data_IF_860521993846
#
_entry.id   IF_860521993846
#
_cell.length_a   1.000
_cell.length_b   1.000
_cell.length_c   1.000
_cell.angle_alpha   90.00
_cell.angle_beta   90.00
_cell.angle_gamma   90.00
#
_symmetry.space_group_name_H-M   'P 1'
#
loop_
_entity.id
_entity.type
_entity.pdbx_description
1 polymer ?
#
# COMPACT_ATOMS: atom_id res chain seq x y z
N UNK A 1 30.64 11.47 -15.74
CA UNK A 1 30.26 11.99 -14.67
C UNK A 1 28.70 12.08 -14.94
N UNK A 2 27.68 11.68 -14.07
CA UNK A 2 26.45 12.12 -13.92
C UNK A 2 26.50 13.27 -13.41
N UNK A 3 26.04 14.38 -13.81
CA UNK A 3 25.65 15.71 -13.29
C UNK A 3 23.90 15.22 -12.97
N UNK A 4 24.26 15.78 -11.31
CA UNK A 4 23.52 15.73 -10.24
C UNK A 4 22.21 16.44 -10.63
N UNK A 5 21.59 16.24 -11.40
CA UNK A 5 20.07 17.36 -11.73
C UNK A 5 18.92 17.72 -10.84
N UNK A 6 18.80 18.93 -10.73
CA UNK A 6 17.03 19.38 -10.12
C UNK A 6 16.51 19.01 -11.35
N UNK A 7 15.33 18.04 -10.76
CA UNK A 7 14.33 18.58 -11.80
C UNK A 7 13.01 19.39 -11.30
N UNK A 8 12.53 19.92 -12.21
CA UNK A 8 11.24 21.39 -12.00
C UNK A 8 10.06 19.89 -11.65
N UNK A 9 9.40 19.99 -10.50
CA UNK A 9 8.35 19.03 -10.77
C UNK A 9 6.97 19.95 -10.27
N UNK A 10 5.77 19.83 -10.76
CA UNK A 10 4.33 20.47 -10.42
C UNK A 10 3.37 19.11 -10.21
N UNK A 11 2.52 19.66 -9.19
CA UNK A 11 1.80 18.72 -8.32
C UNK A 11 0.73 20.11 -7.97
N UNK A 12 -0.65 19.13 -8.50
CA UNK A 12 -2.11 20.27 -7.75
C UNK A 12 -1.90 22.06 -8.00
N UNK A 13 -0.81 22.26 -9.01
CA UNK A 13 -0.48 23.91 -9.26
C UNK A 13 0.50 24.27 -8.62
N UNK A 14 1.18 23.47 -7.78
CA UNK A 14 2.36 24.09 -6.60
C UNK A 14 3.36 23.83 -7.27
N UNK A 15 4.31 24.30 -7.86
CA UNK A 15 5.66 23.48 -8.48
C UNK A 15 7.27 24.29 -7.45
N UNK A 16 7.94 22.98 -7.67
CA UNK A 16 8.61 22.91 -6.58
C UNK A 16 10.02 22.13 -7.93
N UNK A 17 11.31 22.21 -6.68
CA UNK A 17 12.62 21.06 -7.76
C UNK A 17 12.58 20.19 -6.68
N UNK A 18 13.22 18.94 -7.41
CA UNK A 18 13.22 17.55 -6.64
C UNK A 18 14.61 17.21 -7.57
N UNK A 19 15.91 16.96 -6.04
CA UNK A 19 16.82 16.43 -6.77
C UNK A 19 16.74 14.80 -7.69
N UNK A 20 17.51 15.07 -8.39
CA UNK A 20 17.69 13.21 -9.06
C UNK A 20 18.13 12.06 -8.09
N UNK A 21 18.24 12.54 -7.20
CA UNK A 21 18.78 11.23 -6.49
C UNK A 21 17.56 10.96 -5.62
N UNK A 22 16.72 11.90 -5.74
CA UNK A 22 15.82 11.57 -4.92
C UNK A 22 14.43 10.72 -5.64
N UNK A 23 14.61 10.90 -7.52
CA UNK A 23 13.14 10.46 -8.15
C UNK A 23 13.52 8.83 -9.11
N UNK A 24 13.15 8.26 -8.16
CA UNK A 24 12.90 6.73 -9.00
C UNK A 24 11.71 6.73 -9.44
N UNK A 25 11.63 6.50 -10.58
CA UNK A 25 10.40 5.99 -11.52
C UNK A 25 9.99 4.39 -11.08
N UNK A 26 8.86 4.15 -10.68
CA UNK A 26 7.89 3.32 -10.80
C UNK A 26 7.42 3.46 -12.32
N UNK A 27 8.20 2.08 -12.71
CA UNK A 27 7.87 1.79 -14.31
C UNK A 27 6.65 1.20 -13.99
N UNK A 28 5.89 2.45 -14.74
CA UNK A 28 4.04 2.05 -15.44
C UNK A 28 3.91 1.62 -16.74
N UNK A 29 3.74 0.16 -16.94
CA UNK A 29 3.79 -0.18 -18.23
C UNK A 29 2.54 1.22 -18.80
N UNK A 30 2.69 2.09 -19.93
CA UNK A 30 1.54 2.43 -20.35
C UNK A 30 2.05 3.65 -21.22
N UNK A 31 2.04 4.07 -22.52
CA UNK A 31 1.79 5.05 -23.10
C UNK A 31 1.25 5.99 -23.24
N UNK A 32 2.08 7.09 -22.93
CA UNK A 32 0.98 8.79 -22.81
C UNK A 32 1.29 9.14 -24.01
N UNK A 33 -0.16 9.05 -24.99
CA UNK A 33 0.25 10.43 -26.10
C UNK A 33 -0.67 12.06 -25.13
N UNK A 34 0.39 12.82 -25.61
CA UNK A 34 -0.09 14.00 -25.17
C UNK A 34 -1.18 14.40 -26.35
N UNK A 35 -2.07 15.34 -25.44
CA UNK A 35 -3.41 16.15 -26.29
C UNK A 35 -4.12 17.23 -25.27
N UNK A 36 -3.67 18.54 -25.48
CA UNK A 36 -4.23 19.57 -24.08
C UNK A 36 -5.89 19.85 -24.86
N UNK A 37 -6.69 20.26 -23.83
CA UNK A 37 -7.94 21.44 -23.91
C UNK A 37 -8.47 20.53 -22.79
N UNK A 38 -8.47 22.04 -21.98
CA UNK A 38 -9.82 22.29 -21.53
C UNK A 38 -10.96 22.18 -20.70
N UNK A 39 -11.15 22.85 -19.89
CA UNK A 39 -12.17 22.54 -18.58
C UNK A 39 -13.68 23.42 -19.08
N UNK A 40 -14.62 22.32 -19.11
CA UNK A 40 -15.65 23.38 -17.88
C UNK A 40 -16.51 22.24 -16.76
N UNK A 41 -16.54 22.70 -15.39
CA UNK A 41 -17.45 22.51 -14.70
C UNK A 41 -18.65 22.35 -14.68
N UNK A 42 -19.07 21.10 -14.30
CA UNK A 42 -20.82 20.85 -13.48
C UNK A 42 -20.70 19.40 -13.15
N UNK A 43 -21.73 20.11 -11.97
CA UNK A 43 -21.63 18.90 -10.79
C UNK A 43 -23.03 17.74 -10.80
N UNK A 44 -23.24 16.75 -10.33
CA UNK A 44 -23.34 15.42 -10.55
C UNK A 44 -24.41 14.71 -10.81
N UNK A 45 -24.50 13.50 -11.28
CA UNK A 45 -25.27 12.44 -11.35
C UNK A 45 -24.86 11.07 -11.04
N UNK A 46 -25.69 10.74 -10.43
CA UNK A 46 -25.65 9.27 -9.63
C UNK A 46 -25.91 8.20 -10.81
N UNK A 47 -25.41 7.12 -10.37
CA UNK A 47 -25.15 5.84 -10.96
C UNK A 47 -25.34 4.98 -12.90
N UNK A 48 -24.89 4.17 -12.49
CA UNK A 48 -25.17 2.80 -12.11
C UNK A 48 -23.80 1.65 -12.09
N UNK A 49 -23.54 1.07 -11.18
CA UNK A 49 -22.52 -0.05 -10.49
C UNK A 49 -22.80 -0.74 -12.24
N UNK A 50 -21.35 -0.90 -13.24
CA UNK A 50 -21.44 -2.68 -13.72
C UNK A 50 -20.55 -3.54 -12.97
N UNK A 51 -21.52 -4.05 -13.06
CA UNK A 51 -21.27 -5.54 -12.50
C UNK A 51 -19.99 -6.56 -13.19
N UNK A 52 -18.77 -6.53 -11.93
CA UNK A 52 -18.17 -7.79 -11.82
C UNK A 52 -18.60 -9.29 -11.61
N UNK A 53 -17.98 -10.12 -12.67
CA UNK A 53 -19.02 -11.37 -11.94
C UNK A 53 -18.71 -12.02 -11.25
N UNK A 54 -19.49 -12.27 -10.07
CA UNK A 54 -19.59 -12.86 -8.76
C UNK A 54 -19.69 -14.29 -9.15
N UNK A 55 -18.11 -14.82 -8.61
CA UNK A 55 -17.64 -15.90 -8.19
C UNK A 55 -18.51 -16.60 -6.81
N UNK A 56 -19.71 -16.61 -6.69
CA UNK A 56 -20.19 -16.93 -5.57
C UNK A 56 -19.92 -18.41 -4.86
N UNK A 57 -18.54 -18.92 -4.23
CA UNK A 57 -18.27 -19.79 -3.31
C UNK A 57 -18.09 -19.30 -2.04
N UNK A 58 -18.95 -19.72 -1.62
CA UNK A 58 -19.58 -19.86 0.03
C UNK A 58 -18.80 -20.04 0.90
N UNK A 59 -17.34 -20.34 1.07
CA UNK A 59 -16.47 -21.01 1.80
C UNK A 59 -16.57 -20.44 3.06
N UNK A 60 -16.91 -21.02 4.10
CA UNK A 60 -17.29 -20.95 5.43
C UNK A 60 -15.74 -21.55 6.15
N UNK A 61 -14.59 -20.71 5.75
CA UNK A 61 -13.14 -21.66 5.52
C UNK A 61 -12.14 -20.22 6.02
N UNK A 62 -11.71 -20.34 7.08
CA UNK A 62 -10.61 -19.73 7.30
C UNK A 62 -9.74 -18.65 5.81
N UNK A 63 -9.76 -17.45 6.29
CA UNK A 63 -8.74 -17.20 5.19
C UNK A 63 -8.04 -17.20 5.19
N UNK A 64 -7.07 -18.18 3.71
CA UNK A 64 -5.86 -18.45 3.69
C UNK A 64 -4.53 -17.48 3.41
N UNK A 65 -3.99 -17.44 4.72
CA UNK A 65 -2.89 -16.30 4.41
C UNK A 65 -2.11 -16.18 3.44
N UNK A 66 -1.93 -17.45 2.39
CA UNK A 66 -1.67 -17.34 1.23
C UNK A 66 -2.84 -17.02 -0.34
N UNK A 67 -3.92 -16.81 0.64
CA UNK A 67 -4.63 -15.93 -0.21
C UNK A 67 -4.56 -14.37 -0.50
N UNK A 68 -4.78 -13.86 0.67
CA UNK A 68 -4.40 -12.42 0.93
C UNK A 68 -2.63 -12.13 0.54
N UNK A 69 -1.88 -13.10 0.50
CA UNK A 69 -0.32 -13.23 -0.17
C UNK A 69 -0.48 -12.86 -1.57
N UNK A 70 -1.07 -13.58 -1.95
CA UNK A 70 -1.32 -13.93 -3.67
C UNK A 70 -1.75 -12.34 -4.51
N UNK A 71 -2.93 -11.95 -3.49
CA UNK A 71 -3.48 -10.56 -3.75
C UNK A 71 -2.45 -9.58 -3.57
N UNK A 72 -2.04 -9.27 -2.45
CA UNK A 72 -1.27 -8.39 -2.34
C UNK A 72 0.30 -8.47 -3.39
N UNK A 73 0.46 -9.40 -4.08
CA UNK A 73 1.42 -9.27 -4.98
C UNK A 73 0.88 -8.52 -6.42
N UNK A 74 0.10 -9.13 -6.78
CA UNK A 74 -0.58 -8.35 -7.68
C UNK A 74 -0.51 -6.74 -7.68
N UNK A 75 -0.48 -6.00 -7.01
CA UNK A 75 -0.22 -4.52 -6.48
C UNK A 75 0.95 -4.27 -6.39
N UNK A 76 1.91 -5.40 -6.66
CA UNK A 76 3.07 -4.41 -6.25
C UNK A 76 3.83 -3.65 -7.62
N UNK A 77 4.20 -2.20 -7.21
CA UNK A 77 4.78 -1.14 -8.35
C UNK A 77 3.17 -0.34 -7.83
N UNK A 78 2.00 -0.63 -7.65
CA UNK A 78 0.92 0.47 -7.39
C UNK A 78 1.62 1.66 -6.37
N UNK A 79 1.62 3.02 -7.19
CA UNK A 79 1.89 4.49 -6.56
C UNK A 79 1.29 4.72 -4.60
N UNK A 80 2.06 4.88 -3.94
CA UNK A 80 1.83 5.39 -3.41
C UNK A 80 1.47 6.75 -2.83
N UNK A 81 -0.13 6.99 -2.47
CA UNK A 81 -0.88 8.12 -2.64
C UNK A 81 -1.59 8.20 -1.32
N UNK A 82 -1.16 9.45 -0.44
CA UNK A 82 -1.37 9.31 1.25
C UNK A 82 -2.98 9.40 1.15
N UNK A 83 -3.52 8.60 1.95
CA UNK A 83 -4.98 8.61 1.93
C UNK A 83 -5.94 7.41 1.19
N UNK A 84 -4.61 7.51 0.32
CA UNK A 84 -5.34 5.99 -0.94
C UNK A 84 -5.78 5.16 0.03
N UNK A 85 -6.60 4.30 -1.12
CA UNK A 85 -7.00 2.69 -0.52
C UNK A 85 -8.04 2.49 -1.73
N UNK A 86 -7.40 2.31 -2.87
CA UNK A 86 -7.88 1.86 -4.72
C UNK A 86 -6.40 1.77 -5.29
N UNK A 87 -6.77 0.73 -5.98
CA UNK A 87 -5.80 0.29 -7.39
C UNK A 87 -5.08 1.63 -8.01
N UNK A 88 -5.79 2.56 -8.10
CA UNK A 88 -5.00 3.92 -8.24
C UNK A 88 -3.60 4.03 -7.56
N UNK A 89 -3.81 4.08 -6.44
CA UNK A 89 -2.46 4.32 -5.25
C UNK A 89 -3.24 3.86 -3.91
N UNK A 90 -2.30 3.62 -3.03
CA UNK A 90 -2.41 3.11 -1.57
C UNK A 90 -1.57 4.16 -0.68
N UNK A 91 -1.92 4.29 0.38
CA UNK A 91 -1.01 4.14 1.74
C UNK A 91 -0.85 2.90 2.27
N UNK A 92 -0.15 2.72 3.39
CA UNK A 92 0.10 1.51 4.15
C UNK A 92 -0.91 0.77 4.56
N UNK A 93 -1.90 1.48 5.01
CA UNK A 93 -3.13 1.14 5.52
C UNK A 93 -4.53 1.08 4.73
N UNK A 94 -4.35 1.66 3.91
CA UNK A 94 -5.50 1.52 2.73
C UNK A 94 -4.90 0.58 1.66
N UNK A 95 -4.17 0.13 1.45
CA UNK A 95 -3.21 -1.01 1.08
C UNK A 95 -3.83 -2.16 1.82
N UNK A 96 -3.76 -2.10 3.13
CA UNK A 96 -4.18 -3.56 4.02
C UNK A 96 -5.55 -3.48 3.86
N UNK A 97 -6.30 -2.70 3.94
CA UNK A 97 -7.85 -2.59 4.01
C UNK A 97 -8.20 -2.88 2.32
N UNK A 98 -7.64 -2.81 1.57
CA UNK A 98 -8.50 -3.33 0.17
C UNK A 98 -8.10 -4.56 -0.17
N UNK A 99 -6.83 -5.17 0.08
CA UNK A 99 -6.61 -7.05 -0.03
C UNK A 99 -7.07 -7.38 1.20
N UNK A 100 -7.47 -7.07 2.39
CA UNK A 100 -8.23 -7.65 3.17
C UNK A 100 -9.68 -7.79 2.73
N UNK A 101 -10.25 -6.38 2.40
CA UNK A 101 -11.81 -6.74 1.41
C UNK A 101 -11.74 -7.56 0.71
N UNK A 102 -10.92 -7.82 -0.24
CA UNK A 102 -10.95 -8.80 -0.98
C UNK A 102 -11.36 -10.31 -0.29
N UNK A 103 -10.72 -10.81 0.47
CA UNK A 103 -11.14 -11.56 0.93
C UNK A 103 -12.18 -12.06 2.38
N UNK A 104 -12.79 -10.77 2.86
CA UNK A 104 -14.21 -10.23 3.05
C UNK A 104 -14.21 -9.86 4.44
N UNK A 105 -12.62 -9.94 5.04
CA UNK A 105 -12.26 -9.27 6.16
C UNK A 105 -12.55 -7.05 5.78
N UNK A 106 -13.14 -6.73 6.67
CA UNK A 106 -13.30 -5.79 6.80
C UNK A 106 -12.54 -4.90 7.81
N UNK A 107 -11.73 -3.92 7.18
CA UNK A 107 -10.25 -3.34 8.19
C UNK A 107 -10.31 -1.68 8.32
N UNK A 108 -10.30 -1.00 9.41
CA UNK A 108 -10.56 0.29 9.71
C UNK A 108 -9.52 1.17 8.59
N UNK A 109 -9.37 2.21 7.94
CA UNK A 109 -8.54 2.97 7.33
C UNK A 109 -7.43 3.34 8.81
N UNK A 110 -5.96 2.86 8.36
CA UNK A 110 -5.66 3.52 9.72
C UNK A 110 -4.79 2.64 9.99
N UNK A 111 -3.50 2.50 10.54
CA UNK A 111 -2.53 1.80 10.58
C UNK A 111 -2.65 1.24 12.34
N UNK A 112 -3.33 2.63 13.36
CA UNK A 112 -3.16 2.69 14.64
C UNK A 112 -4.57 1.97 14.77
N UNK A 113 -5.42 1.96 13.94
CA UNK A 113 -7.07 1.48 14.40
C UNK A 113 -7.06 -0.01 13.73
N UNK A 114 -5.55 -0.39 13.02
CA UNK A 114 -5.95 -1.68 12.55
C UNK A 114 -5.37 -2.43 13.83
N UNK A 115 -4.85 -2.27 14.63
CA UNK A 115 -4.17 -2.96 15.99
C UNK A 115 -5.20 -3.48 16.95
N UNK A 116 -6.83 -2.98 16.95
CA UNK A 116 -7.57 -3.65 17.43
C UNK A 116 -8.12 -4.67 16.74
N UNK A 117 -8.18 -5.07 15.61
CA UNK A 117 -8.48 -6.21 14.78
C UNK A 117 -7.74 -7.52 14.91
N UNK A 118 -8.26 -8.85 14.59
CA UNK A 118 -7.29 -9.70 14.82
C UNK A 118 -6.66 -10.19 16.09
N UNK A 119 -5.88 -11.65 16.06
CA UNK A 119 -5.47 -11.69 17.38
C UNK A 119 -3.97 -11.06 17.40
N UNK A 120 -2.70 -10.90 18.62
CA UNK A 120 -1.97 -10.43 18.56
C UNK A 120 -1.02 -12.05 18.34
N UNK A 121 -0.12 -11.84 17.17
CA UNK A 121 0.68 -12.89 16.92
C UNK A 121 2.11 -12.58 17.00
N UNK A 122 3.01 -13.02 17.76
CA UNK A 122 4.54 -13.18 18.35
C UNK A 122 5.62 -13.04 17.29
N UNK A 123 6.16 -12.65 16.95
CA UNK A 123 7.49 -12.47 15.69
C UNK A 123 7.91 -13.45 15.47
N UNK A 124 8.10 -14.62 16.09
CA UNK A 124 8.64 -15.65 16.11
C UNK A 124 7.65 -16.93 15.41
N UNK A 125 6.24 -16.54 14.90
CA UNK A 125 4.79 -17.38 14.70
C UNK A 125 4.44 -16.44 14.06
N UNK A 126 5.14 -15.63 13.09
CA UNK A 126 4.69 -14.82 12.13
C UNK A 126 3.90 -15.83 10.86
N UNK A 127 2.88 -15.97 9.90
CA UNK A 127 2.61 -16.37 9.26
C UNK A 127 2.00 -15.74 8.10
N UNK A 128 2.15 -16.00 6.83
CA UNK A 128 1.99 -15.49 5.53
C UNK A 128 0.36 -15.12 5.67
N UNK A 129 0.22 -13.91 5.53
CA UNK A 129 -1.24 -13.38 5.55
C UNK A 129 -1.46 -11.88 7.03
N UNK A 130 -0.15 -12.21 7.74
CA UNK A 130 -0.03 -11.25 8.81
C UNK A 130 0.07 -9.99 8.85
N UNK A 131 -0.67 -9.29 9.46
CA UNK A 131 -0.31 -8.10 8.96
C UNK A 131 0.59 -7.40 10.62
N UNK A 132 1.63 -7.10 10.03
CA UNK A 132 2.85 -6.30 10.54
C UNK A 132 3.31 -5.18 10.46
N UNK A 133 2.93 -4.39 12.32
CA UNK A 133 2.85 -3.15 12.48
C UNK A 133 4.17 -2.59 12.88
N UNK A 134 4.67 -1.61 12.52
CA UNK A 134 5.77 -0.60 13.05
C UNK A 134 5.77 0.72 13.45
N UNK A 135 6.20 1.06 14.68
CA UNK A 135 6.46 2.20 15.47
C UNK A 135 6.78 3.08 15.50
N UNK A 136 6.45 4.28 14.64
CA UNK A 136 8.05 5.51 14.44
C UNK A 136 7.27 6.83 15.28
N UNK A 137 8.09 7.36 15.96
CA UNK A 137 7.34 9.02 15.95
C UNK A 137 6.83 9.35 17.57
N UNK A 138 6.54 8.52 18.02
CA UNK A 138 5.32 8.26 19.07
C UNK A 138 4.45 8.00 18.72
N UNK A 139 3.24 7.72 17.80
CA UNK A 139 2.88 6.71 17.29
C UNK A 139 2.64 5.17 17.69
N UNK A 140 1.36 5.28 17.85
CA UNK A 140 0.94 3.43 18.78
C UNK A 140 1.54 2.70 17.59
N UNK A 141 1.06 2.93 16.36
CA UNK A 141 1.39 2.18 14.63
C UNK A 141 1.48 3.52 13.79
N UNK A 142 2.77 3.50 13.36
CA UNK A 142 2.78 4.41 12.16
C UNK A 142 2.60 4.25 10.32
N UNK A 143 3.33 2.83 10.94
CA UNK A 143 2.59 1.98 9.28
C UNK A 143 2.59 0.90 9.42
N UNK A 144 2.00 -0.36 8.36
CA UNK A 144 1.61 -1.20 8.22
C UNK A 144 1.76 -2.34 7.52
N UNK A 145 1.77 -3.65 7.06
CA UNK A 145 1.95 -4.53 5.75
C UNK A 145 1.71 -5.61 5.90
N UNK A 146 1.74 -6.46 5.12
CA UNK A 146 1.59 -7.75 5.05
C UNK A 146 2.72 -8.91 5.04
N UNK A 147 2.82 -9.31 6.11
CA UNK A 147 3.79 -10.51 6.32
C UNK A 147 3.42 -11.94 4.78
N UNK A 148 4.68 -11.58 4.57
CA UNK A 148 4.85 -12.69 3.18
C UNK A 148 5.87 -14.10 3.27
N UNK A 149 6.37 -14.16 4.52
CA UNK A 149 7.08 -15.48 5.07
C UNK A 149 8.41 -14.58 4.28
N UNK A 150 9.48 -15.65 4.95
CA UNK A 150 11.00 -15.36 4.94
C UNK A 150 11.85 -13.92 5.42
N UNK A 151 11.08 -13.72 6.42
CA UNK A 151 10.87 -12.20 6.85
C UNK A 151 11.04 -11.14 5.82
N UNK A 152 10.07 -11.28 4.92
CA UNK A 152 9.37 -10.54 4.10
C UNK A 152 7.76 -9.84 4.30
N UNK A 153 7.47 -8.66 3.83
CA UNK A 153 6.53 -8.23 3.79
C UNK A 153 5.93 -7.49 2.53
N UNK A 154 4.67 -7.45 2.33
CA UNK A 154 4.35 -5.87 1.26
C UNK A 154 4.21 -5.04 1.82
N UNK A 155 4.51 -3.93 1.37
CA UNK A 155 3.61 -2.48 2.02
C UNK A 155 3.39 -1.41 0.65
N UNK A 156 2.31 -0.72 1.05
CA UNK A 156 2.94 0.56 0.54
C UNK A 156 3.46 1.27 0.86
N UNK A 157 4.64 2.00 0.43
CA UNK A 157 6.12 2.46 1.11
C UNK A 157 5.91 3.96 0.62
N UNK A 158 5.93 5.10 1.60
CA UNK A 158 6.03 6.38 1.86
C UNK A 158 7.61 6.74 1.03
N UNK A 159 8.95 5.68 1.56
CA UNK A 159 9.48 6.01 1.25
C UNK A 159 9.95 6.32 -0.86
N UNK A 160 10.73 7.22 -0.93
CA UNK A 160 11.27 7.45 -2.42
C UNK A 160 12.37 6.42 -2.61
N UNK A 161 13.09 6.15 -1.20
CA UNK A 161 14.51 5.18 -1.55
C UNK A 161 13.47 3.39 -1.99
N UNK A 162 12.51 3.36 -1.38
CA UNK A 162 11.88 2.31 -2.09
C UNK A 162 10.59 2.76 -3.18
N UNK A 163 10.84 3.15 -4.11
CA UNK A 163 10.07 3.32 -5.25
C UNK A 163 9.19 4.32 -4.98
N UNK A 164 8.74 4.61 -3.72
CA UNK A 164 7.31 5.05 -3.28
C UNK A 164 6.01 4.82 -4.12
N UNK A 165 6.09 3.47 -3.84
CA UNK A 165 4.67 2.27 -3.75
C UNK A 165 4.36 1.76 -2.88
N UNK A 166 4.00 0.45 -3.78
CA UNK A 166 3.65 -0.72 -3.08
C UNK A 166 4.72 -1.82 -3.32
N UNK A 167 5.81 -2.21 -2.21
CA UNK A 167 7.24 -3.08 -2.63
C UNK A 167 7.35 -3.95 -1.38
N UNK A 168 8.21 -4.82 -1.86
CA UNK A 168 8.71 -5.75 -0.72
C UNK A 168 9.65 -5.44 -0.42
N UNK A 169 9.90 -5.55 1.14
CA UNK A 169 11.08 -5.32 2.13
C UNK A 169 10.72 -6.24 2.99
N UNK A 170 12.32 -6.47 3.91
CA UNK A 170 12.60 -7.03 5.10
C UNK A 170 12.24 -6.25 6.12
N UNK A 171 11.94 -7.49 7.07
CA UNK A 171 11.92 -7.34 8.48
C UNK A 171 13.19 -7.47 9.29
N UNK A 172 14.19 -7.91 8.78
CA UNK A 172 15.99 -7.79 8.71
C UNK A 172 16.47 -6.58 8.52
N UNK A 173 15.97 -5.69 7.66
CA UNK A 173 16.35 -4.34 7.20
C UNK A 173 16.75 -3.38 8.64
N UNK A 174 17.60 -3.17 8.84
CA UNK A 174 17.90 -2.07 10.25
C UNK A 174 16.79 -1.21 10.90
N UNK A 175 16.24 -0.63 9.73
CA UNK A 175 14.58 0.59 9.64
C UNK A 175 13.81 -0.13 10.56
N UNK A 176 13.33 -1.42 9.29
CA UNK A 176 12.01 -2.35 10.10
C UNK A 176 12.96 -2.74 11.38
N UNK A 177 13.52 -3.72 11.18
CA UNK A 177 13.94 -4.09 12.57
C UNK A 177 13.85 -3.35 13.81
N UNK A 178 14.52 -1.98 13.77
CA UNK A 178 14.39 -1.00 14.85
C UNK A 178 12.89 -0.64 15.64
N UNK A 179 12.00 -0.73 14.44
CA UNK A 179 10.67 0.14 14.46
C UNK A 179 9.55 -0.95 14.75
N UNK A 180 9.84 -2.10 14.48
CA UNK A 180 8.98 -3.44 14.70
C UNK A 180 7.80 -3.58 15.82
N UNK A 181 6.65 -3.19 15.53
CA UNK A 181 5.75 -3.14 17.11
C UNK A 181 4.86 -4.58 17.54
N UNK A 182 4.27 -5.00 16.43
CA UNK A 182 3.71 -6.21 16.96
C UNK A 182 3.10 -6.70 15.18
N UNK A 183 2.33 -7.74 15.39
CA UNK A 183 2.04 -8.36 14.19
C UNK A 183 0.26 -8.64 15.05
N UNK A 184 -0.16 -9.03 14.00
CA UNK A 184 -2.03 -9.65 13.85
C UNK A 184 -2.77 -10.26 13.30
N UNK A 185 -3.04 -11.58 13.58
CA UNK A 185 -3.46 -12.45 12.46
C UNK A 185 -5.45 -12.05 12.58
N UNK A 186 -5.50 -12.24 11.35
CA UNK A 186 -7.10 -12.61 11.01
C UNK A 186 -7.81 -13.91 10.80
#
# INVERSE_FOLDING_TARGET
GIERGWYAVSYNGVSGYVSGDYVALCAAAGTVTETPAEAPVETPAETPAEEAPAVTETVSGTVSGSSVVALAQQYLGTPYVYGGSSASGFDCSGFTMYIFSQVGISLPHGATSQLSYGTEVSRSDLQPGDLVFFQDYGAVASHVGIYIGGDQFIHASSSYYNGHCVVTSSLTETYYNNHYYTARRH
#
